data_IF_473052447296
#
_entry.id   IF_473052447296
#
_cell.length_a   1.000
_cell.length_b   1.000
_cell.length_c   1.000
_cell.angle_alpha   90.00
_cell.angle_beta   90.00
_cell.angle_gamma   90.00
#
_symmetry.space_group_name_H-M   'P 1'
#
loop_
_entity.id
_entity.type
_entity.pdbx_description
1 polymer ?
#
# COMPACT_ATOMS: atom_id res chain seq x y z
N UNK A 1 2.20 12.18 -2.11
CA UNK A 1 1.43 11.85 -3.06
C UNK A 1 0.28 12.70 -2.93
N UNK A 2 -0.35 13.11 -3.92
CA UNK A 2 -0.66 14.48 -4.01
C UNK A 2 -2.73 14.24 -4.11
N UNK A 3 -2.94 12.95 -3.22
CA UNK A 3 -4.30 12.57 -3.21
C UNK A 3 -4.98 12.88 -1.57
N UNK A 4 -6.10 13.26 -1.92
CA UNK A 4 -6.81 14.24 -0.76
C UNK A 4 -7.45 13.25 -0.18
N UNK A 5 -7.25 13.12 1.06
CA UNK A 5 -8.47 12.32 2.29
C UNK A 5 -9.68 13.08 2.41
N UNK A 6 -9.32 14.39 2.84
CA UNK A 6 -10.49 15.22 3.16
C UNK A 6 -9.80 16.43 3.83
N UNK A 7 -10.35 17.63 4.13
CA UNK A 7 -9.78 18.73 4.94
C UNK A 7 -10.66 19.14 6.29
N UNK A 8 -9.21 19.19 7.23
CA UNK A 8 -9.89 19.26 8.53
C UNK A 8 -10.22 20.73 8.96
N UNK A 9 -10.44 21.16 8.16
CA UNK A 9 -11.02 22.75 8.15
C UNK A 9 -12.88 22.65 8.03
N UNK A 10 -12.99 21.81 7.85
CA UNK A 10 -14.65 20.98 7.14
C UNK A 10 -15.04 19.75 7.65
N UNK A 11 -13.92 19.03 7.74
CA UNK A 11 -14.20 17.25 8.19
C UNK A 11 -13.83 16.91 9.54
N UNK A 12 -14.57 16.29 9.96
CA UNK A 12 -14.16 15.56 11.48
C UNK A 12 -12.60 15.05 11.18
N UNK A 13 -11.85 15.02 11.70
CA UNK A 13 -10.49 14.29 11.68
C UNK A 13 -10.72 12.84 11.86
N UNK A 14 -11.36 12.23 12.76
CA UNK A 14 -11.06 10.99 13.32
C UNK A 14 -12.28 10.46 12.02
N UNK A 15 -13.47 10.95 11.47
CA UNK A 15 -13.80 10.52 10.57
C UNK A 15 -13.46 10.19 9.55
N UNK A 16 -12.51 11.18 9.40
CA UNK A 16 -11.33 11.20 7.92
C UNK A 16 -10.39 9.99 8.46
N UNK A 17 -9.74 10.22 9.18
CA UNK A 17 -8.93 9.12 9.31
C UNK A 17 -9.39 7.51 9.43
N UNK A 18 -10.94 7.50 9.94
CA UNK A 18 -11.55 6.11 10.16
C UNK A 18 -12.08 5.52 8.95
N UNK A 19 -12.62 6.62 7.78
CA UNK A 19 -13.58 6.49 6.90
C UNK A 19 -12.92 6.60 5.61
N UNK A 20 -12.21 7.25 5.57
CA UNK A 20 -11.98 7.87 4.11
C UNK A 20 -11.33 6.94 3.15
N UNK A 21 -11.86 6.11 1.95
CA UNK A 21 -11.83 5.38 1.06
C UNK A 21 -10.29 5.75 0.90
N UNK A 22 -9.44 6.09 0.89
CA UNK A 22 -7.68 6.19 0.70
C UNK A 22 -7.32 5.53 1.83
N UNK A 23 -8.17 6.29 3.43
CA UNK A 23 -7.14 5.42 4.35
C UNK A 23 -7.66 4.28 5.02
N UNK A 24 -9.15 3.73 4.28
CA UNK A 24 -9.68 2.74 4.39
C UNK A 24 -8.53 1.27 3.68
N UNK A 25 -8.45 2.37 2.03
CA UNK A 25 -7.96 1.04 1.22
C UNK A 25 -5.81 0.98 1.68
N UNK A 26 -5.56 1.71 2.44
CA UNK A 26 -4.39 2.13 2.64
C UNK A 26 -3.83 1.19 4.10
N UNK A 27 -5.21 1.07 4.73
CA UNK A 27 -4.93 0.11 5.65
C UNK A 27 -5.29 -1.58 5.21
N UNK A 28 -5.73 -1.64 4.10
CA UNK A 28 -5.88 -2.97 3.72
C UNK A 28 -5.32 -3.44 2.96
N UNK A 29 -3.94 -4.43 3.43
CA UNK A 29 -3.38 -5.11 2.72
C UNK A 29 -3.05 -6.07 1.81
N UNK A 30 -4.38 -6.53 1.90
CA UNK A 30 -5.06 -7.33 1.17
C UNK A 30 -5.60 -7.05 -0.44
N UNK A 31 -5.18 -5.69 -0.78
CA UNK A 31 -5.64 -4.84 -1.74
C UNK A 31 -3.48 -4.23 -2.75
N UNK A 32 -3.01 -4.76 -1.65
CA UNK A 32 -1.62 -4.57 -2.34
C UNK A 32 -1.27 -5.55 -3.38
N UNK A 33 -0.48 -5.21 -4.74
CA UNK A 33 -0.43 -5.66 -6.25
C UNK A 33 1.09 -5.97 -6.02
N UNK A 34 1.08 -6.28 -7.21
CA UNK A 34 2.69 -7.22 -7.96
C UNK A 34 2.91 -7.77 -6.51
N UNK A 35 4.62 -8.14 -6.62
CA UNK A 35 5.59 -8.83 -5.47
C UNK A 35 4.77 -8.37 -3.77
N UNK A 36 4.58 -7.07 -3.38
CA UNK A 36 3.91 -6.99 -2.18
C UNK A 36 2.63 -7.96 -2.20
N UNK A 37 1.33 -7.82 -2.92
CA UNK A 37 0.42 -8.70 -2.37
C UNK A 37 0.66 -9.46 -2.52
N UNK A 38 1.82 -10.57 -2.68
CA UNK A 38 1.90 -12.07 -2.72
C UNK A 38 2.93 -12.35 -1.36
N UNK A 39 3.49 -11.23 -0.52
CA UNK A 39 4.79 -11.01 0.09
C UNK A 39 3.74 -11.52 1.89
N UNK A 40 4.64 -12.51 2.18
CA UNK A 40 4.35 -12.70 3.63
C UNK A 40 4.13 -11.95 4.53
N UNK A 41 5.49 -10.61 4.52
CA UNK A 41 5.37 -9.64 5.21
C UNK A 41 4.54 -8.59 4.81
N UNK A 42 3.60 -8.58 3.76
CA UNK A 42 2.74 -7.54 3.74
C UNK A 42 2.01 -6.74 4.77
N UNK A 43 1.44 -6.94 5.95
CA UNK A 43 1.00 -6.59 7.10
C UNK A 43 1.40 -6.11 8.07
N UNK A 44 3.26 -6.58 7.44
CA UNK A 44 3.74 -5.50 8.65
C UNK A 44 4.86 -4.42 7.52
N UNK A 45 5.50 -4.62 6.47
CA UNK A 45 6.15 -3.74 5.84
C UNK A 45 5.68 -3.09 4.75
N UNK A 46 4.60 -3.75 3.71
CA UNK A 46 3.77 -3.46 3.42
C UNK A 46 4.65 -2.33 1.37
N UNK A 47 5.46 -2.08 2.02
CA UNK A 47 6.70 -1.20 1.11
C UNK A 47 5.37 0.52 1.21
N UNK A 48 6.15 1.31 0.87
CA UNK A 48 6.20 2.71 0.81
C UNK A 48 5.02 3.09 -0.46
N UNK A 49 3.98 3.35 0.28
CA UNK A 49 3.04 3.67 -0.75
C UNK A 49 3.13 5.40 -1.25
N UNK A 50 3.81 6.26 -0.82
CA UNK A 50 4.03 7.35 -1.84
C UNK A 50 5.03 7.14 -2.88
N UNK A 51 5.96 6.42 -2.41
CA UNK A 51 7.20 5.70 -3.60
C UNK A 51 6.32 4.98 -5.23
N UNK A 52 5.48 3.57 -4.42
CA UNK A 52 4.73 3.40 -5.29
C UNK A 52 3.92 4.15 -6.44
N UNK A 53 3.17 5.03 -5.43
CA UNK A 53 2.56 6.41 -6.48
C UNK A 53 3.54 7.15 -7.33
N UNK A 54 4.58 7.48 -7.06
CA UNK A 54 5.42 8.54 -7.46
C UNK A 54 6.22 8.22 -8.93
N UNK A 55 5.72 6.72 -8.87
CA UNK A 55 6.72 5.85 -10.08
C UNK A 55 5.64 5.11 -11.07
N UNK A 56 4.04 4.66 -10.35
CA UNK A 56 3.45 3.89 -10.79
C UNK A 56 1.95 5.15 -11.24
N UNK A 57 1.93 5.47 -10.20
CA UNK A 57 0.59 6.55 -10.41
C UNK A 57 -0.61 5.50 -9.42
N UNK A 58 -0.22 4.32 -9.13
CA UNK A 58 -1.19 3.69 -8.39
C UNK A 58 -0.27 2.95 -7.08
N UNK A 59 -0.70 4.23 -5.70
CA UNK A 59 -0.64 3.06 -4.26
C UNK A 59 -0.64 2.14 -3.87
N UNK A 60 -1.27 1.08 -4.66
CA UNK A 60 -1.63 0.07 -4.13
C UNK A 60 -0.59 -1.00 -5.12
N UNK A 61 0.29 -0.15 -6.01
CA UNK A 61 1.78 -0.88 -6.84
C UNK A 61 2.43 -1.52 -5.91
N UNK A 62 3.29 -2.69 -6.27
CA UNK A 62 4.39 -2.75 -5.59
C UNK A 62 5.54 -1.54 -5.25
N UNK A 63 6.56 -2.37 -4.06
CA UNK A 63 7.14 -0.70 -4.33
C UNK A 63 8.69 -1.92 -4.87
N UNK A 64 9.60 -1.09 -5.94
CA UNK A 64 9.82 -1.51 -6.72
C UNK A 64 11.47 -1.77 -6.11
N UNK A 65 11.77 -0.54 -5.14
CA UNK A 65 13.45 -0.72 -4.75
C UNK A 65 13.15 -1.96 -3.49
N UNK A 66 12.34 -2.35 -3.11
CA UNK A 66 12.02 -3.46 -2.12
C UNK A 66 13.37 -4.71 -2.74
N UNK A 67 14.65 -5.16 -2.16
CA UNK A 67 15.16 -5.63 -2.49
C UNK A 67 15.17 -7.54 -1.90
N UNK A 68 13.89 -7.64 -1.10
CA UNK A 68 13.21 -8.97 -0.75
C UNK A 68 12.41 -9.79 -1.68
N UNK A 69 12.55 -10.73 -2.00
CA UNK A 69 11.64 -11.89 -2.91
C UNK A 69 10.67 -12.33 -1.97
N UNK A 70 9.80 -12.54 -1.90
CA UNK A 70 8.80 -13.35 -1.60
C UNK A 70 8.67 -15.19 -1.80
N UNK A 71 8.75 -16.01 -0.53
CA UNK A 71 8.84 -17.01 -1.01
C UNK A 71 7.68 -17.81 -2.08
N UNK A 72 6.75 -16.94 -1.48
CA UNK A 72 5.67 -17.20 -2.96
C UNK A 72 5.74 -17.19 -4.52
N UNK A 73 6.94 -16.38 -4.59
CA UNK A 73 7.92 -15.69 -5.77
C UNK A 73 9.37 -16.78 -6.29
N UNK A 74 9.66 -17.54 -5.13
CA UNK A 74 10.96 -18.24 -5.74
C UNK A 74 10.75 -19.87 -6.41
N UNK A 75 11.03 -19.88 -7.65
CA UNK A 75 10.91 -21.11 -8.29
C UNK A 75 11.26 -22.08 -6.74
N UNK A 76 10.20 -23.01 -7.41
CA UNK A 76 10.28 -24.82 -6.58
C UNK A 76 11.67 -24.99 -7.14
N UNK A 77 12.40 -25.11 -5.18
CA UNK A 77 13.66 -26.14 -5.76
C UNK A 77 12.85 -27.74 -5.93
N UNK A 78 13.47 -27.91 -7.15
CA UNK A 78 13.45 -29.50 -7.74
C UNK A 78 14.20 -30.35 -7.26
#
# INVERSE_FOLDING_TARGET
MPISAGNVRSDSLVAVCRHSPLFVELRNCDHLKGKCGLCEYRNLCGGSRSRAYALTGDYLAEEERCVYKPAALSPAVA
#
